data_IF_405139617038
#
_entry.id   IF_405139617038
#
_cell.length_a   1.000
_cell.length_b   1.000
_cell.length_c   1.000
_cell.angle_alpha   90.00
_cell.angle_beta   90.00
_cell.angle_gamma   90.00
#
_symmetry.space_group_name_H-M   'P 1'
#
loop_
_entity.id
_entity.type
_entity.pdbx_description
1 polymer ?
#
# COMPACT_ATOMS: atom_id res chain seq x y z
N UNK A 1 -55.86 22.43 28.04
CA UNK A 1 -55.57 21.21 27.21
C UNK A 1 -54.26 20.25 26.90
N UNK A 2 -54.63 19.40 28.03
CA UNK A 2 -52.99 18.48 27.51
C UNK A 2 -52.73 17.80 26.74
N UNK A 3 -52.23 18.14 26.13
CA UNK A 3 -51.16 16.77 25.12
C UNK A 3 -49.82 17.38 24.52
N UNK A 4 -49.19 17.10 25.81
CA UNK A 4 -47.51 16.76 25.29
C UNK A 4 -46.81 15.87 25.98
N UNK A 5 -47.08 14.35 25.68
CA UNK A 5 -46.39 13.19 25.80
C UNK A 5 -46.83 12.12 24.78
N UNK A 6 -46.83 12.12 23.63
CA UNK A 6 -46.97 10.89 22.72
C UNK A 6 -45.20 10.44 21.86
N UNK A 7 -44.27 10.56 22.51
CA UNK A 7 -43.02 9.99 22.33
C UNK A 7 -42.36 9.59 23.43
N UNK A 8 -42.54 8.19 23.96
CA UNK A 8 -41.44 7.22 24.31
C UNK A 8 -42.43 6.13 24.89
N UNK A 9 -41.58 4.92 24.81
CA UNK A 9 -41.79 3.68 25.63
C UNK A 9 -43.30 3.28 25.64
N UNK A 10 -42.80 1.61 25.15
CA UNK A 10 -42.85 0.48 25.87
C UNK A 10 -42.79 -0.84 24.78
N UNK A 11 -41.92 -1.65 24.07
CA UNK A 11 -41.83 -2.65 24.60
C UNK A 11 -42.51 -3.85 24.84
N UNK A 12 -42.01 -4.56 24.32
CA UNK A 12 -42.76 -5.99 24.66
C UNK A 12 -43.86 -6.38 24.53
N UNK A 13 -44.64 -7.43 23.74
CA UNK A 13 -45.45 -8.29 23.58
C UNK A 13 -45.73 -8.30 22.75
N UNK A 14 -45.06 -8.89 21.49
CA UNK A 14 -45.93 -10.35 20.66
C UNK A 14 -44.79 -11.41 20.69
N UNK A 15 -45.08 -12.63 20.90
CA UNK A 15 -44.63 -13.71 20.52
C UNK A 15 -44.99 -14.54 21.68
N UNK A 16 -45.25 -15.97 21.43
CA UNK A 16 -44.80 -16.91 20.63
C UNK A 16 -46.46 -17.96 20.05
N UNK A 17 -45.19 -18.83 19.00
CA UNK A 17 -45.84 -20.12 18.94
C UNK A 17 -46.91 -20.43 17.84
N UNK A 18 -47.12 -21.12 16.39
CA UNK A 18 -46.69 -22.57 15.77
C UNK A 18 -46.64 -22.51 14.58
N UNK A 19 -45.53 -23.39 14.67
CA UNK A 19 -45.37 -23.87 12.97
C UNK A 19 -43.49 -24.01 12.41
N UNK A 20 -43.23 -24.75 13.12
CA UNK A 20 -41.84 -25.88 12.89
C UNK A 20 -41.75 -26.19 11.90
N UNK A 21 -41.04 -25.67 10.77
CA UNK A 21 -39.34 -25.97 9.46
C UNK A 21 -38.22 -25.39 9.92
N UNK A 22 -37.43 -26.79 10.42
CA UNK A 22 -36.36 -26.25 10.85
C UNK A 22 -35.57 -25.94 9.48
N UNK A 23 -35.35 -24.64 9.11
CA UNK A 23 -34.37 -24.55 8.35
C UNK A 23 -32.62 -24.37 9.00
N UNK A 24 -32.08 -25.27 8.72
CA UNK A 24 -30.65 -25.79 9.25
C UNK A 24 -29.86 -24.18 8.28
N UNK A 25 -29.26 -23.64 8.50
CA UNK A 25 -28.59 -22.69 8.10
C UNK A 25 -27.46 -22.95 7.05
N UNK A 26 -28.02 -22.63 5.66
CA UNK A 26 -27.45 -22.83 4.55
C UNK A 26 -26.82 -22.30 4.49
N UNK A 27 -25.61 -23.04 4.70
CA UNK A 27 -24.21 -22.57 4.13
C UNK A 27 -24.18 -22.18 2.97
N UNK A 28 -24.64 -21.27 1.99
CA UNK A 28 -24.33 -20.59 0.72
C UNK A 28 -22.79 -20.30 0.53
N UNK A 29 -22.10 -21.84 0.11
CA UNK A 29 -21.15 -22.16 -0.52
C UNK A 29 -21.23 -20.64 -1.39
N UNK A 30 -20.30 -20.02 -1.50
CA UNK A 30 -20.03 -19.31 -3.00
C UNK A 30 -20.11 -19.83 -3.65
N UNK A 31 -20.74 -19.90 -5.28
CA UNK A 31 -20.34 -20.79 -6.53
C UNK A 31 -18.59 -21.05 -6.79
N UNK A 32 -18.52 -22.06 -6.78
CA UNK A 32 -17.01 -22.86 -7.53
C UNK A 32 -16.84 -22.57 -8.85
N UNK A 33 -17.07 -21.15 -9.29
CA UNK A 33 -16.47 -20.52 -10.28
C UNK A 33 -14.81 -20.70 -9.60
N UNK A 34 -14.06 -21.32 -10.80
CA UNK A 34 -12.49 -21.57 -10.61
C UNK A 34 -12.27 -20.25 -11.28
N UNK A 35 -12.42 -19.07 -10.40
CA UNK A 35 -12.32 -17.73 -10.61
C UNK A 35 -10.79 -17.23 -10.43
N UNK A 36 -9.83 -18.00 -11.01
CA UNK A 36 -8.01 -17.37 -11.34
C UNK A 36 -7.81 -15.94 -10.94
N UNK A 37 -7.66 -15.17 -9.69
CA UNK A 37 -7.47 -13.84 -9.83
C UNK A 37 -5.57 -13.97 -10.34
N UNK A 38 -5.27 -12.92 -10.65
CA UNK A 38 -4.08 -12.79 -10.85
C UNK A 38 -3.32 -11.93 -9.99
N UNK A 39 -3.82 -11.56 -8.91
CA UNK A 39 -3.57 -11.14 -7.60
C UNK A 39 -4.17 -11.57 -6.22
N UNK A 40 -3.27 -11.33 -5.48
CA UNK A 40 -3.59 -11.56 -3.84
C UNK A 40 -3.38 -10.64 -2.95
N UNK A 41 -3.45 -10.28 -2.17
CA UNK A 41 -3.26 -9.35 -0.94
C UNK A 41 -3.81 -9.84 0.31
N UNK A 42 -2.69 -9.70 0.77
CA UNK A 42 -2.35 -10.33 2.38
C UNK A 42 -2.54 -9.62 3.24
N UNK A 43 -3.42 -9.21 3.88
CA UNK A 43 -3.57 -8.41 5.05
C UNK A 43 -4.68 -7.14 4.21
N UNK A 44 -5.75 -6.88 4.54
CA UNK A 44 -6.30 -5.79 4.04
C UNK A 44 -6.28 -4.46 5.17
N UNK A 45 -5.83 -3.84 5.96
CA UNK A 45 -5.65 -3.27 7.00
C UNK A 45 -5.63 -1.84 6.14
N UNK A 46 -5.25 -0.42 6.02
CA UNK A 46 -4.63 0.57 5.69
C UNK A 46 -4.49 0.41 4.19
N UNK A 47 -3.37 -0.06 4.25
CA UNK A 47 -2.38 -0.59 3.58
C UNK A 47 -3.24 -0.95 2.34
N UNK A 48 -3.20 -2.10 2.53
CA UNK A 48 -3.88 -3.75 1.62
C UNK A 48 -4.96 -3.05 1.36
N UNK A 49 -6.04 -2.28 2.01
CA UNK A 49 -7.20 -1.41 1.78
C UNK A 49 -7.36 -0.45 0.26
N UNK A 50 -6.55 0.38 0.44
CA UNK A 50 -6.06 1.24 -0.45
C UNK A 50 -5.58 1.02 -1.86
N UNK A 51 -4.55 -0.38 -1.80
CA UNK A 51 -4.13 -1.18 -2.93
C UNK A 51 -5.16 -1.77 -3.59
N UNK A 52 -6.09 -2.72 -2.52
CA UNK A 52 -6.83 -3.70 -3.18
C UNK A 52 -8.07 -2.81 -3.95
N UNK A 53 -8.81 -1.38 -3.45
CA UNK A 53 -9.67 -0.29 -3.38
C UNK A 53 -9.13 0.34 -5.25
N UNK A 54 -7.86 0.04 -5.37
CA UNK A 54 -7.31 1.36 -6.50
C UNK A 54 -7.18 -0.07 -7.88
N UNK A 55 -6.88 -1.27 -7.03
CA UNK A 55 -6.40 -1.96 -8.47
C UNK A 55 -8.08 -2.86 -8.70
N UNK A 56 -9.32 -2.84 -7.97
CA UNK A 56 -10.50 -2.71 -8.15
C UNK A 56 -11.10 -1.58 -9.21
N UNK A 57 -10.59 -0.41 -8.78
CA UNK A 57 -11.06 0.46 -9.72
C UNK A 57 -10.86 0.42 -11.12
N UNK A 58 -9.58 -0.69 -11.59
CA UNK A 58 -8.88 -0.66 -12.50
C UNK A 58 -9.43 -2.27 -13.37
N UNK A 59 -10.20 -2.77 -12.82
CA UNK A 59 -11.40 -4.05 -13.36
C UNK A 59 -9.61 -4.77 -13.01
N UNK A 60 -8.60 -5.13 -12.35
CA UNK A 60 -7.72 -6.27 -11.56
C UNK A 60 -8.43 -6.76 -10.11
N UNK A 61 -9.06 -7.90 -10.94
CA UNK A 61 -9.77 -8.99 -9.85
C UNK A 61 -8.79 -9.30 -8.06
N UNK A 62 -8.94 -9.30 -7.41
CA UNK A 62 -7.67 -9.69 -6.81
C UNK A 62 -8.58 -10.64 -5.31
N UNK A 63 -7.80 -11.54 -4.98
CA UNK A 63 -8.53 -12.76 -3.46
C UNK A 63 -7.48 -11.63 -2.27
N UNK A 64 -8.21 -11.75 -1.39
CA UNK A 64 -7.87 -10.90 -0.56
C UNK A 64 -8.03 -12.24 1.27
N UNK A 65 -6.70 -12.08 1.34
CA UNK A 65 -6.65 -12.94 3.05
C UNK A 65 -6.15 -12.44 4.02
N UNK A 66 -7.00 -12.16 4.85
CA UNK A 66 -7.26 -11.92 6.69
C UNK A 66 -7.57 -11.89 7.33
N UNK A 67 -7.00 -12.08 8.87
CA UNK A 67 -7.39 -12.67 9.98
C UNK A 67 -8.48 -12.05 10.99
N UNK A 68 -8.82 -10.73 10.77
CA UNK A 68 -9.89 -10.23 11.17
C UNK A 68 -11.18 -10.33 10.44
N UNK A 69 -11.94 -11.01 11.58
CA UNK A 69 -13.39 -11.42 11.18
C UNK A 69 -14.78 -10.94 10.68
N UNK A 70 -14.23 -9.59 11.22
CA UNK A 70 -15.40 -8.43 10.91
C UNK A 70 -14.71 -7.56 9.84
N UNK A 71 -13.36 -7.32 9.29
CA UNK A 71 -13.05 -6.65 8.13
C UNK A 71 -13.51 -8.16 7.23
N UNK A 72 -13.38 -9.24 7.37
CA UNK A 72 -13.25 -10.10 6.43
C UNK A 72 -15.11 -10.15 6.04
N UNK A 73 -16.18 -10.49 7.06
CA UNK A 73 -17.40 -10.06 6.69
C UNK A 73 -18.02 -8.73 5.93
N UNK A 74 -17.25 -7.44 6.00
CA UNK A 74 -17.79 -6.54 5.77
C UNK A 74 -17.43 -6.51 4.19
N UNK A 75 -15.81 -7.33 3.39
CA UNK A 75 -15.32 -7.55 2.43
C UNK A 75 -16.08 -7.86 1.53
N UNK A 76 -16.53 -9.33 2.23
CA UNK A 76 -17.57 -10.38 1.57
C UNK A 76 -18.91 -9.37 0.79
N UNK A 77 -19.07 -8.95 1.86
CA UNK A 77 -20.16 -8.04 1.44
C UNK A 77 -20.30 -6.60 0.68
N UNK A 78 -19.47 -6.41 0.76
CA UNK A 78 -18.76 -5.37 -0.50
C UNK A 78 -18.35 -6.42 -2.06
N UNK A 79 -18.60 -7.27 -2.34
CA UNK A 79 -18.34 -7.96 -3.35
C UNK A 79 -16.92 -8.84 -3.26
N UNK A 80 -16.09 -8.83 -2.55
CA UNK A 80 -14.74 -9.25 -2.41
C UNK A 80 -14.57 -10.36 -2.38
N UNK A 81 -13.84 -11.01 -2.87
CA UNK A 81 -13.58 -13.38 -2.80
C UNK A 81 -12.50 -13.06 -1.73
N UNK A 82 -12.77 -13.07 -0.12
CA UNK A 82 -12.00 -13.41 0.36
C UNK A 82 -12.24 -14.42 1.82
N UNK A 83 -10.71 -15.01 1.86
CA UNK A 83 -10.77 -16.06 2.98
C UNK A 83 -9.83 -15.07 4.25
N UNK A 84 -10.53 -16.36 5.61
CA UNK A 84 -9.91 -15.80 6.92
C UNK A 84 -9.03 -16.87 7.39
N UNK A 85 -8.27 -16.01 7.81
CA UNK A 85 -7.24 -16.63 8.53
C UNK A 85 -5.76 -16.15 8.77
N UNK A 86 -5.12 -17.46 9.05
CA UNK A 86 -3.30 -16.89 9.19
C UNK A 86 -3.07 -17.21 7.52
N UNK A 87 -2.46 -15.86 6.86
CA UNK A 87 -2.04 -16.06 5.49
C UNK A 87 -1.03 -16.37 5.89
N UNK A 88 0.11 -16.66 6.63
CA UNK A 88 1.65 -17.35 6.17
C UNK A 88 1.07 -18.98 6.13
N UNK A 89 -0.21 -19.68 6.56
CA UNK A 89 -0.18 -21.03 6.01
C UNK A 89 -0.26 -21.24 4.23
N UNK A 90 0.30 -22.41 4.56
CA UNK A 90 0.49 -22.86 2.70
C UNK A 90 -1.06 -23.40 2.11
N UNK A 91 -1.66 -23.98 2.92
CA UNK A 91 -3.22 -24.29 2.67
C UNK A 91 -4.14 -22.93 2.30
N UNK A 92 -4.29 -21.98 3.01
CA UNK A 92 -5.01 -20.97 2.71
C UNK A 92 -4.21 -20.00 1.45
N UNK A 93 -3.23 -19.61 1.47
CA UNK A 93 -2.23 -19.89 0.23
C UNK A 93 -2.86 -20.27 -0.64
N UNK A 94 -2.82 -21.87 -0.86
CA UNK A 94 -2.67 -22.56 -2.18
C UNK A 94 -4.90 -21.96 -2.44
N UNK A 95 -5.56 -22.28 -1.59
CA UNK A 95 -7.11 -21.94 -1.50
C UNK A 95 -7.17 -20.53 -1.97
N UNK A 96 -6.85 -19.76 -2.08
CA UNK A 96 -6.44 -18.19 -2.52
C UNK A 96 -6.23 -18.24 -3.87
N UNK A 97 -5.07 -19.24 -4.45
CA UNK A 97 -4.74 -19.77 -5.67
C UNK A 97 -3.59 -19.32 -5.65
N UNK A 98 -3.18 -19.24 -4.45
CA UNK A 98 -1.05 -18.91 -4.88
C UNK A 98 -0.57 -19.30 -5.91
N UNK A 99 -1.00 -20.77 -6.39
CA UNK A 99 -0.33 -21.46 -7.48
C UNK A 99 -0.24 -20.93 -8.96
N UNK A 100 -1.70 -19.99 -9.07
CA UNK A 100 -1.80 -19.38 -10.44
C UNK A 100 -1.63 -17.95 -10.21
N UNK A 101 -1.82 -17.28 -9.51
CA UNK A 101 -1.79 -15.92 -8.78
C UNK A 101 -0.31 -15.77 -9.73
N UNK A 102 -0.55 -14.51 -10.07
CA UNK A 102 1.24 -13.88 -10.72
C UNK A 102 1.58 -12.87 -9.78
N UNK A 103 0.72 -11.99 -8.83
CA UNK A 103 1.40 -10.94 -7.76
C UNK A 103 1.23 -11.63 -6.48
N UNK A 104 1.41 -11.19 -5.88
CA UNK A 104 1.33 -11.23 -3.77
C UNK A 104 1.95 -10.16 -3.26
N UNK A 105 0.69 -8.93 -3.01
CA UNK A 105 0.89 -8.30 -2.24
C UNK A 105 1.06 -8.45 -0.73
N UNK A 106 2.16 -8.03 -0.10
CA UNK A 106 2.03 -8.96 1.71
C UNK A 106 2.22 -7.60 2.39
N UNK A 107 1.39 -7.50 3.56
CA UNK A 107 1.15 -6.30 3.89
C UNK A 107 0.74 -6.58 5.70
N UNK A 108 1.13 -8.01 6.14
CA UNK A 108 0.24 -8.43 6.91
C UNK A 108 1.57 -7.75 7.94
N UNK A 109 0.99 -8.44 9.30
CA UNK A 109 1.74 -7.68 10.68
C UNK A 109 1.29 -8.83 11.61
N UNK A 110 2.77 -9.53 12.40
CA UNK A 110 3.75 -8.58 12.49
C UNK A 110 5.09 -9.33 12.06
N UNK A 111 5.98 -8.67 11.80
CA UNK A 111 7.12 -9.17 10.83
C UNK A 111 7.53 -10.38 11.07
N UNK A 112 7.74 -11.57 12.03
CA UNK A 112 7.76 -12.42 12.30
C UNK A 112 6.92 -13.45 11.32
N UNK A 113 5.81 -13.00 11.55
CA UNK A 113 4.68 -13.54 10.58
C UNK A 113 4.47 -13.31 8.86
N UNK A 114 5.05 -12.27 8.98
CA UNK A 114 5.68 -11.77 7.69
C UNK A 114 6.95 -12.56 6.70
N UNK A 115 7.96 -12.62 7.22
CA UNK A 115 9.00 -13.43 7.20
C UNK A 115 8.51 -14.86 7.12
N UNK A 116 7.99 -15.47 7.63
CA UNK A 116 7.13 -17.05 7.50
C UNK A 116 5.90 -16.81 6.38
N UNK A 117 5.51 -16.11 5.75
CA UNK A 117 4.76 -16.47 5.00
C UNK A 117 5.81 -15.97 3.40
N UNK A 118 6.96 -15.43 3.69
CA UNK A 118 7.94 -14.92 2.63
C UNK A 118 8.56 -16.41 2.05
N UNK A 119 9.08 -16.64 3.24
CA UNK A 119 9.39 -18.57 3.35
C UNK A 119 8.47 -19.28 2.62
N UNK A 120 7.48 -19.51 2.91
CA UNK A 120 6.62 -20.47 2.19
C UNK A 120 6.27 -20.16 0.71
N UNK A 121 6.17 -19.06 0.77
CA UNK A 121 5.87 -18.66 -0.80
C UNK A 121 7.10 -19.41 -1.64
N UNK A 122 8.45 -18.86 -1.08
CA UNK A 122 9.78 -19.05 -1.86
C UNK A 122 9.60 -20.42 -2.06
N UNK A 123 9.57 -21.30 -1.08
CA UNK A 123 9.55 -23.06 -1.27
C UNK A 123 8.58 -23.04 -1.93
N UNK A 124 7.14 -23.17 -1.75
CA UNK A 124 6.26 -23.42 -2.32
C UNK A 124 5.50 -22.87 -3.71
N UNK A 125 5.73 -21.60 -3.99
CA UNK A 125 5.11 -20.65 -5.06
C UNK A 125 6.29 -20.12 -5.89
N UNK A 126 6.99 -20.34 -6.25
CA UNK A 126 8.37 -19.97 -6.90
C UNK A 126 8.02 -19.04 -7.71
N UNK A 127 6.81 -19.06 -8.64
CA UNK A 127 6.53 -18.24 -9.79
C UNK A 127 5.73 -16.97 -9.17
N UNK A 128 5.17 -17.33 -8.21
CA UNK A 128 4.29 -15.85 -7.62
C UNK A 128 5.06 -14.87 -6.86
N UNK A 129 5.30 -13.64 -8.07
CA UNK A 129 6.11 -12.55 -7.61
C UNK A 129 5.15 -11.63 -6.28
N UNK A 130 6.37 -11.60 -5.20
CA UNK A 130 5.90 -10.91 -4.27
C UNK A 130 6.53 -9.53 -4.01
N UNK A 131 5.55 -8.92 -3.41
CA UNK A 131 5.25 -7.19 -3.01
C UNK A 131 5.41 -7.05 -2.10
N UNK A 132 5.97 -6.45 -0.95
CA UNK A 132 5.81 -6.15 0.15
C UNK A 132 6.01 -5.04 0.97
N UNK A 133 4.96 -4.67 2.06
CA UNK A 133 5.10 -3.43 2.68
C UNK A 133 6.33 -3.22 3.61
N UNK A 134 7.06 -2.26 3.90
CA UNK A 134 7.68 -1.79 5.20
C UNK A 134 7.20 -0.96 5.99
N UNK A 135 7.14 -1.21 7.03
CA UNK A 135 7.10 -0.48 8.04
C UNK A 135 8.19 0.98 7.83
N UNK A 136 8.91 0.77 8.07
CA UNK A 136 10.16 2.13 8.20
C UNK A 136 11.32 1.11 7.04
N UNK A 137 12.45 2.38 7.32
CA UNK A 137 13.67 2.02 6.89
C UNK A 137 13.82 0.98 7.37
N UNK A 138 14.80 0.67 8.16
CA UNK A 138 15.06 -0.49 8.62
C UNK A 138 14.24 -2.22 8.77
N UNK A 139 12.94 -1.92 8.73
CA UNK A 139 11.99 -2.83 8.24
C UNK A 139 12.50 -3.23 6.84
N UNK A 140 12.70 -2.50 5.57
CA UNK A 140 13.12 -2.31 4.67
C UNK A 140 14.49 -2.73 4.47
N UNK A 141 15.42 -3.01 4.99
CA UNK A 141 16.77 -3.56 5.40
C UNK A 141 16.16 -5.02 5.43
N UNK A 142 15.73 -5.64 6.58
CA UNK A 142 15.69 -6.68 6.56
C UNK A 142 14.85 -7.30 5.84
N UNK A 143 13.74 -6.74 5.00
CA UNK A 143 12.94 -7.57 3.77
C UNK A 143 14.36 -7.78 3.06
N UNK A 144 15.03 -6.92 2.48
CA UNK A 144 16.10 -6.65 1.69
C UNK A 144 16.98 -7.66 1.78
N UNK A 145 17.64 -7.65 2.82
CA UNK A 145 18.44 -8.96 3.57
C UNK A 145 18.05 -10.52 3.37
N UNK A 146 16.52 -10.36 3.46
CA UNK A 146 15.80 -11.71 3.23
C UNK A 146 15.46 -11.94 1.98
N UNK A 147 15.85 -11.12 0.48
CA UNK A 147 16.41 -11.44 -0.78
C UNK A 147 14.86 -10.96 -1.10
N UNK A 148 14.40 -10.17 -0.76
CA UNK A 148 12.39 -9.69 -1.33
C UNK A 148 13.71 -8.04 -2.08
N UNK A 149 12.37 -8.04 -3.78
CA UNK A 149 12.91 -6.91 -4.67
C UNK A 149 11.96 -5.81 -4.70
N UNK A 150 10.97 -6.12 -4.69
CA UNK A 150 9.82 -5.58 -4.54
C UNK A 150 9.18 -5.41 -3.14
N UNK A 151 10.48 -4.08 -2.31
CA UNK A 151 9.98 -3.48 -1.07
C UNK A 151 9.34 -1.75 -1.10
N UNK A 152 7.95 -1.79 -0.32
CA UNK A 152 7.35 -0.49 -0.73
C UNK A 152 7.59 0.12 1.09
N UNK A 153 8.06 0.99 1.62
CA UNK A 153 8.00 1.92 2.87
C UNK A 153 6.96 2.82 2.82
N UNK A 154 6.09 1.99 3.57
CA UNK A 154 4.38 2.93 4.16
C UNK A 154 4.46 4.44 3.91
N UNK A 155 5.52 5.05 4.12
CA UNK A 155 5.45 6.68 4.89
C UNK A 155 6.15 7.30 3.22
N UNK A 156 6.84 6.79 2.78
CA UNK A 156 7.78 7.76 1.85
C UNK A 156 7.30 8.35 0.72
N UNK A 157 6.15 8.01 0.50
CA UNK A 157 5.65 8.60 -1.03
C UNK A 157 4.85 9.91 -0.47
N UNK A 158 4.05 9.46 0.61
CA UNK A 158 2.77 9.98 2.07
C UNK A 158 3.75 11.56 2.48
N UNK A 159 5.05 11.38 2.37
CA UNK A 159 5.94 12.12 2.93
C UNK A 159 6.48 13.22 2.10
N UNK A 160 6.56 12.62 1.36
CA UNK A 160 7.21 13.58 -0.02
C UNK A 160 5.83 14.07 -0.88
N UNK A 161 5.12 13.66 -0.88
CA UNK A 161 3.52 14.48 -1.27
C UNK A 161 3.53 15.79 -0.63
N UNK A 162 4.06 15.76 1.33
CA UNK A 162 3.88 16.80 1.85
C UNK A 162 4.59 17.65 1.49
N UNK A 163 6.36 17.06 1.55
CA UNK A 163 7.29 18.19 0.86
C UNK A 163 6.77 19.08 -0.31
N UNK A 164 6.53 18.60 -1.01
CA UNK A 164 6.07 18.75 -2.49
C UNK A 164 4.67 20.15 -2.00
N UNK A 165 3.80 19.70 -1.34
CA UNK A 165 2.76 20.99 -0.92
C UNK A 165 3.49 21.86 -0.26
N UNK A 166 4.06 21.84 0.81
CA UNK A 166 5.39 22.66 1.44
C UNK A 166 5.86 23.89 0.19
N UNK A 167 6.80 22.99 -0.44
CA UNK A 167 7.38 24.12 -1.74
C UNK A 167 6.18 24.66 -2.46
N UNK A 168 5.16 24.28 -2.58
CA UNK A 168 4.60 24.88 -3.44
C UNK A 168 3.81 26.36 -2.57
N UNK A 169 3.59 25.67 -1.46
CA UNK A 169 2.99 27.47 -0.21
C UNK A 169 4.13 27.85 -0.65
N UNK A 170 5.27 27.72 -0.20
CA UNK A 170 6.50 28.51 -0.58
C UNK A 170 6.36 29.02 -2.00
N UNK A 171 6.40 29.27 -2.68
CA UNK A 171 5.97 29.63 -4.25
C UNK A 171 6.63 29.31 -5.44
N UNK A 172 7.01 27.49 -5.06
CA UNK A 172 7.92 26.99 -5.91
C UNK A 172 6.53 26.80 -7.31
N UNK A 173 7.21 26.26 -8.79
CA UNK A 173 6.49 26.00 -9.63
C UNK A 173 5.78 24.63 -9.16
N UNK A 174 4.90 24.01 -9.65
CA UNK A 174 4.13 22.85 -9.11
C UNK A 174 5.08 21.77 -10.40
N UNK A 175 5.34 21.67 -11.24
CA UNK A 175 6.50 20.56 -12.04
C UNK A 175 8.01 21.06 -11.15
N UNK A 176 8.27 21.84 -10.64
CA UNK A 176 9.75 21.91 -9.96
C UNK A 176 9.56 21.14 -8.80
N UNK A 177 8.20 21.19 -8.04
CA UNK A 177 8.09 20.54 -6.46
C UNK A 177 7.79 19.60 -6.87
N UNK A 178 7.16 18.94 -7.95
CA UNK A 178 7.07 17.37 -7.66
C UNK A 178 8.13 16.49 -8.71
N UNK A 179 9.33 17.46 -9.52
CA UNK A 179 10.18 16.63 -10.10
C UNK A 179 11.71 16.69 -8.85
N UNK A 180 11.77 17.58 -8.31
CA UNK A 180 12.47 17.27 -7.14
C UNK A 180 12.05 16.04 -5.96
N UNK A 181 10.46 16.07 -5.67
CA UNK A 181 10.20 14.54 -5.34
C UNK A 181 11.08 13.43 -5.44
N UNK A 182 10.16 13.67 -7.08
CA UNK A 182 10.51 12.40 -7.47
C UNK A 182 12.47 12.10 -7.92
N UNK A 183 12.95 12.97 -8.14
CA UNK A 183 14.54 12.71 -7.94
C UNK A 183 14.96 12.39 -6.86
N UNK A 184 14.37 12.41 -5.30
CA UNK A 184 14.74 12.78 -3.87
C UNK A 184 14.54 11.12 -3.76
N UNK A 185 13.14 10.59 -4.36
CA UNK A 185 12.60 9.21 -4.12
C UNK A 185 13.49 8.56 -4.93
N UNK A 186 13.88 8.63 -5.97
CA UNK A 186 15.34 8.12 -6.85
C UNK A 186 16.68 7.31 -6.34
N UNK A 187 16.80 8.89 -5.97
CA UNK A 187 18.28 8.67 -4.67
C UNK A 187 17.63 7.96 -3.59
N UNK A 188 16.96 8.28 -2.72
CA UNK A 188 16.50 7.80 -1.88
C UNK A 188 16.32 5.89 -1.76
N UNK A 189 15.68 5.90 -2.43
CA UNK A 189 15.80 4.38 -2.88
C UNK A 189 17.28 3.62 -3.67
N UNK A 190 18.06 4.00 -4.18
CA UNK A 190 19.73 3.45 -4.51
C UNK A 190 20.22 3.47 -3.33
N UNK A 191 20.41 4.69 -2.34
CA UNK A 191 21.09 4.37 -1.15
C UNK A 191 20.63 3.47 -0.37
N UNK A 192 18.87 3.24 -0.19
CA UNK A 192 18.64 2.08 0.47
C UNK A 192 19.22 1.20 0.54
N UNK A 193 19.37 0.61 -1.00
CA UNK A 193 19.84 -0.62 -1.34
C UNK A 193 21.53 -0.93 -0.97
N UNK A 194 21.79 0.60 -0.49
CA UNK A 194 23.73 0.24 -0.33
C UNK A 194 23.67 0.00 1.19
N UNK A 195 22.77 0.70 1.59
CA UNK A 195 22.64 0.70 3.17
C UNK A 195 22.27 -0.41 3.71
N UNK A 196 21.69 -0.67 3.34
CA UNK A 196 21.05 -2.33 3.79
C UNK A 196 21.86 -3.64 4.03
N UNK A 197 22.78 -3.10 3.60
CA UNK A 197 24.24 -4.12 3.55
C UNK A 197 25.43 -3.96 4.54
N UNK A 198 24.94 -3.10 5.28
CA UNK A 198 25.79 -2.14 6.43
C UNK A 198 25.52 -2.60 7.71
N UNK A 199 26.11 -3.38 8.19
CA UNK A 199 25.76 -3.72 9.90
C UNK A 199 26.32 -3.53 11.07
N UNK A 200 27.22 -2.82 10.80
CA UNK A 200 28.40 -2.26 11.69
C UNK A 200 27.51 -0.80 11.41
N UNK A 201 27.06 -0.57 12.86
CA UNK A 201 26.28 0.90 13.46
C UNK A 201 27.31 2.28 13.20
N UNK A 202 28.46 1.89 13.61
CA UNK A 202 29.69 3.29 13.00
C UNK A 202 29.37 3.26 12.26
N UNK A 203 30.07 2.26 11.23
CA UNK A 203 29.89 2.46 9.68
C UNK A 203 28.33 2.87 8.84
N UNK A 204 27.41 2.42 9.63
CA UNK A 204 25.92 2.86 8.85
C UNK A 204 26.26 4.23 9.22
N UNK A 205 26.50 5.19 10.49
CA UNK A 205 26.03 6.78 10.49
C UNK A 205 27.37 7.24 9.70
N UNK A 206 28.22 6.64 9.30
CA UNK A 206 29.18 7.78 8.61
C UNK A 206 28.94 7.07 6.91
N UNK A 207 28.32 6.07 6.72
CA UNK A 207 27.61 5.85 5.33
C UNK A 207 26.70 6.74 4.71
N UNK A 208 25.90 6.53 6.03
CA UNK A 208 24.19 7.28 5.99
C UNK A 208 24.47 8.90 5.25
N UNK A 209 25.40 9.44 6.41
CA UNK A 209 26.19 10.90 6.74
C UNK A 209 26.46 11.00 4.98
N UNK A 210 27.30 10.25 4.67
CA UNK A 210 27.85 10.25 3.29
C UNK A 210 26.90 10.15 2.24
N UNK A 211 26.08 9.83 2.07
CA UNK A 211 25.10 9.38 1.00
C UNK A 211 23.95 10.45 1.52
N UNK A 212 23.91 11.35 2.99
CA UNK A 212 22.66 12.75 2.77
C UNK A 212 23.62 14.04 1.86
N UNK A 213 24.60 13.24 1.77
CA UNK A 213 25.68 14.82 1.52
C UNK A 213 25.52 14.63 0.03
N UNK A 214 25.98 13.61 -0.20
CA UNK A 214 25.58 13.34 -1.69
C UNK A 214 24.07 13.53 -2.45
N UNK A 215 23.55 13.59 -2.00
CA UNK A 215 21.57 13.71 -1.80
C UNK A 215 22.14 15.04 -2.30
N UNK A 216 22.22 15.71 -1.24
CA UNK A 216 21.62 17.09 -1.20
C UNK A 216 22.74 17.79 -2.38
N UNK A 217 23.94 17.47 -2.91
CA UNK A 217 24.80 18.27 -4.05
C UNK A 217 24.02 17.92 -4.84
N UNK A 218 23.25 16.72 -5.60
CA UNK A 218 22.93 15.99 -6.68
C UNK A 218 21.55 16.84 -6.95
N UNK A 219 20.66 17.60 -5.37
CA UNK A 219 19.12 17.84 -5.96
C UNK A 219 20.05 19.88 -5.78
N UNK A 220 20.80 20.28 -5.41
CA UNK A 220 21.21 21.41 -5.43
C UNK A 220 21.27 21.76 -7.12
N UNK A 221 22.05 20.78 -7.07
CA UNK A 221 22.52 20.71 -8.51
C UNK A 221 21.73 20.63 -9.41
N UNK A 222 21.16 19.87 -9.79
CA UNK A 222 19.63 20.30 -10.51
C UNK A 222 18.63 21.19 -10.55
N UNK A 223 18.51 21.95 -8.80
CA UNK A 223 17.61 23.00 -8.69
C UNK A 223 18.78 24.43 -9.48
N UNK A 224 20.09 24.20 -9.66
CA UNK A 224 20.99 25.26 -10.69
C UNK A 224 19.88 25.09 -12.03
N UNK A 225 20.19 23.75 -12.37
CA UNK A 225 19.70 23.89 -14.13
C UNK A 225 18.34 24.35 -14.34
N UNK A 226 17.21 23.97 -13.26
CA UNK A 226 15.89 24.36 -13.03
C UNK A 226 15.58 25.98 -13.46
N UNK A 227 16.36 26.37 -12.31
CA UNK A 227 16.30 28.11 -12.48
C UNK A 227 16.87 29.09 -13.71
N UNK A 228 17.96 27.85 -14.25
CA UNK A 228 18.46 28.11 -15.47
C UNK A 228 17.21 28.12 -16.52
N UNK A 229 16.86 26.99 -16.48
CA UNK A 229 15.71 26.40 -17.27
C UNK A 229 14.45 27.59 -17.35
N UNK A 230 14.32 27.61 -16.02
CA UNK A 230 12.76 28.82 -15.73
C UNK A 230 13.30 30.15 -16.13
N UNK A 231 14.15 30.67 -15.88
CA UNK A 231 14.45 32.13 -16.30
C UNK A 231 15.25 32.06 -18.09
N UNK A 232 15.04 30.76 -18.26
CA UNK A 232 15.22 30.94 -19.80
C UNK A 232 14.16 31.21 -20.89
N UNK A 233 13.02 30.34 -20.32
CA UNK A 233 11.18 30.34 -20.39
C UNK A 233 10.84 31.83 -20.37
N UNK A 234 11.16 32.02 -19.18
CA UNK A 234 10.62 33.59 -18.92
C UNK A 234 11.42 35.18 -20.34
N UNK A 235 12.58 34.81 -20.59
CA UNK A 235 13.21 35.68 -21.26
C UNK A 235 12.68 35.24 -22.84
N UNK A 236 11.92 33.74 -23.05
CA UNK A 236 11.43 33.11 -24.37
C UNK A 236 9.98 33.92 -24.41
N UNK A 237 9.50 33.85 -23.37
CA UNK A 237 7.78 34.58 -23.02
C UNK A 237 7.83 35.93 -23.32
N UNK A 238 9.02 37.09 -22.53
CA UNK A 238 9.21 37.88 -22.84
C UNK A 238 9.59 38.71 -23.92
N UNK A 239 10.56 37.92 -24.60
CA UNK A 239 10.65 38.80 -26.57
C UNK A 239 9.60 38.22 -27.43
N UNK A 240 9.20 36.95 -27.14
CA UNK A 240 7.57 36.77 -27.72
C UNK A 240 6.38 38.23 -27.68
N UNK A 241 6.08 38.03 -26.04
CA UNK A 241 5.35 39.43 -26.31
C UNK A 241 5.83 40.68 -26.67
N UNK A 242 7.59 40.98 -26.84
CA UNK A 242 7.55 42.05 -27.20
C UNK A 242 7.41 42.32 -28.73
N UNK A 243 8.12 41.21 -29.34
CA UNK A 243 7.47 40.79 -30.54
C UNK A 243 5.79 40.47 -31.22
N UNK A 244 5.11 40.57 -30.82
CA UNK A 244 3.76 40.64 -31.08
C UNK A 244 3.19 39.65 -31.61
N UNK A 245 3.82 38.13 -31.22
CA UNK A 245 3.44 36.98 -31.60
C UNK A 245 2.43 36.19 -31.00
#
# INVERSE_FOLDING_TARGET
GLTPLMMLFNEKIVQPKLGQCTEAPTEQLPDAINEKNPVIIAGFGNFGNVAGRFLRAHNIRTTILDNDSDRVALLRRMGFKVYYGDASRYDLLKAAGADTAKLIVITIEPPSKRLEMIETIKKHFPNLQMLVRAQNRFDAYDLMNAGMLHVYRETIDTSLRVGVDVMKMLGYRAYTANRAARTFLKLDEKNLKKLAAIRDENQYIIAAREKIEELEKIIQTERGDIKLQDESFHRAEATASIFGF
#
